data_IF_826158960919
#
_entry.id   IF_826158960919
#
_cell.length_a   1.000
_cell.length_b   1.000
_cell.length_c   1.000
_cell.angle_alpha   90.00
_cell.angle_beta   90.00
_cell.angle_gamma   90.00
#
_symmetry.space_group_name_H-M   'P 1'
#
loop_
_entity.id
_entity.type
_entity.pdbx_description
1 polymer ?
#
# COMPACT_ATOMS: atom_id res chain seq x y z
N UNK A 1 4.26 -16.18 34.67
CA UNK A 1 4.18 -15.84 33.57
C UNK A 1 3.67 -15.92 32.53
N UNK A 2 2.42 -15.62 32.25
CA UNK A 2 1.38 -15.91 31.16
C UNK A 2 2.27 -15.30 29.85
N UNK A 3 2.35 -16.69 29.26
CA UNK A 3 2.38 -16.61 27.95
C UNK A 3 1.59 -15.90 27.01
N UNK A 4 1.99 -14.89 26.40
CA UNK A 4 1.44 -14.07 25.42
C UNK A 4 0.97 -15.04 23.87
N UNK A 5 0.10 -15.30 24.09
CA UNK A 5 -0.62 -15.75 22.77
C UNK A 5 -0.62 -15.21 21.46
N UNK A 6 0.64 -15.26 21.14
CA UNK A 6 0.53 -14.37 19.65
C UNK A 6 -0.59 -14.80 18.62
N UNK A 7 -1.35 -13.68 18.44
CA UNK A 7 -2.42 -14.34 17.70
C UNK A 7 -1.74 -14.13 16.59
N UNK A 8 -2.24 -15.05 15.44
CA UNK A 8 -1.78 -14.67 13.62
C UNK A 8 -2.41 -13.69 13.10
N UNK A 9 -3.20 -13.09 13.97
CA UNK A 9 -3.91 -11.55 12.94
C UNK A 9 -3.10 -10.21 13.50
N UNK A 10 -2.17 -10.79 14.66
CA UNK A 10 -1.02 -9.50 14.86
C UNK A 10 0.16 -9.47 13.54
N UNK A 11 -0.02 -10.29 12.79
CA UNK A 11 1.23 -10.02 11.73
C UNK A 11 0.19 -9.58 10.27
N UNK A 12 -1.04 -9.87 10.21
CA UNK A 12 -1.59 -9.17 9.25
C UNK A 12 -1.07 -7.86 8.35
N UNK A 13 -1.25 -7.00 9.95
CA UNK A 13 -0.42 -5.55 9.30
C UNK A 13 0.82 -5.33 9.12
N UNK A 14 1.60 -6.35 9.52
CA UNK A 14 2.95 -6.84 8.51
C UNK A 14 3.26 -7.03 7.47
N UNK A 15 2.46 -8.01 7.17
CA UNK A 15 2.38 -8.82 6.17
C UNK A 15 2.19 -7.88 4.85
N UNK A 16 0.29 -7.24 5.20
CA UNK A 16 0.35 -5.83 4.19
C UNK A 16 1.04 -5.03 3.87
N UNK A 17 2.20 -4.38 4.70
CA UNK A 17 2.89 -3.35 3.83
C UNK A 17 4.12 -4.40 3.61
N UNK A 18 4.66 -5.16 4.19
CA UNK A 18 5.81 -6.16 3.11
C UNK A 18 5.85 -6.63 1.71
N UNK A 19 4.55 -6.87 2.02
CA UNK A 19 3.80 -7.24 0.59
C UNK A 19 3.52 -6.18 -1.07
N UNK A 20 3.08 -4.33 0.04
CA UNK A 20 2.53 -3.88 -1.01
C UNK A 20 3.81 -2.56 -0.91
N UNK A 21 4.65 -3.10 -0.49
CA UNK A 21 6.19 -2.17 -0.49
C UNK A 21 7.20 -3.02 -1.61
N UNK A 22 6.69 -4.42 -1.54
CA UNK A 22 7.66 -5.15 -2.16
C UNK A 22 7.40 -5.00 -3.67
N UNK A 23 5.68 -5.10 -3.88
CA UNK A 23 5.25 -4.90 -4.89
C UNK A 23 5.60 -3.42 -5.80
N UNK A 24 5.45 -2.27 -4.89
CA UNK A 24 5.84 -1.33 -5.39
C UNK A 24 7.01 -0.73 -5.65
N UNK A 25 7.51 -1.14 -5.22
CA UNK A 25 9.34 -1.38 -5.97
C UNK A 25 9.66 -2.55 -6.96
N UNK A 26 8.74 -3.31 -7.10
CA UNK A 26 8.77 -4.03 -8.36
C UNK A 26 8.41 -3.23 -9.38
N UNK A 27 7.50 -2.49 -9.59
CA UNK A 27 6.49 -1.63 -10.50
C UNK A 27 7.83 -0.69 -10.45
N UNK A 28 8.02 0.21 -9.85
CA UNK A 28 9.44 1.22 -10.15
C UNK A 28 10.71 0.57 -10.83
N UNK A 29 11.14 -0.73 -9.92
CA UNK A 29 12.30 -1.29 -11.30
C UNK A 29 12.09 -1.78 -12.52
N UNK A 30 10.56 -2.15 -12.87
CA UNK A 30 9.99 -2.54 -14.20
C UNK A 30 9.76 -1.22 -14.88
N UNK A 31 9.27 -0.14 -14.25
CA UNK A 31 9.50 0.81 -15.30
C UNK A 31 10.58 1.90 -15.46
N UNK A 32 11.77 2.05 -14.36
CA UNK A 32 13.16 2.29 -14.80
C UNK A 32 14.07 1.35 -16.12
N UNK A 33 14.19 -0.27 -16.11
CA UNK A 33 14.22 -0.99 -16.67
C UNK A 33 13.63 -0.36 -18.12
N UNK A 34 12.37 -0.06 -18.48
CA UNK A 34 11.55 0.11 -19.57
C UNK A 34 12.01 1.56 -20.06
N UNK A 35 13.03 2.18 -19.23
CA UNK A 35 13.38 3.59 -19.85
C UNK A 35 11.88 4.61 -19.71
N UNK A 36 11.07 4.58 -19.06
CA UNK A 36 10.26 5.45 -18.41
C UNK A 36 9.91 6.85 -17.14
N UNK A 37 10.63 6.07 -16.36
CA UNK A 37 11.41 6.98 -15.54
C UNK A 37 12.56 7.37 -15.01
N UNK A 38 13.06 8.50 -14.36
CA UNK A 38 14.62 8.16 -14.10
C UNK A 38 14.84 7.47 -12.70
N UNK A 39 16.28 7.11 -12.60
CA UNK A 39 16.74 6.21 -11.30
C UNK A 39 16.48 7.10 -9.91
N UNK A 40 16.23 6.86 -8.87
CA UNK A 40 16.74 7.81 -7.87
C UNK A 40 17.77 8.44 -7.57
N UNK A 41 19.13 7.71 -8.41
CA UNK A 41 20.37 8.18 -7.50
C UNK A 41 20.60 8.86 -8.75
N UNK A 42 19.96 9.75 -9.81
CA UNK A 42 20.59 10.66 -10.53
C UNK A 42 20.45 11.97 -10.46
N UNK A 43 21.79 12.83 -9.86
CA UNK A 43 21.20 13.70 -9.32
C UNK A 43 20.96 15.01 -10.09
N UNK A 44 21.89 14.82 -11.33
CA UNK A 44 20.99 16.21 -12.56
C UNK A 44 20.28 15.98 -13.73
N UNK A 45 19.32 16.20 -13.53
CA UNK A 45 17.98 16.34 -14.42
C UNK A 45 18.37 16.79 -15.36
N UNK A 46 19.16 16.57 -16.73
CA UNK A 46 19.24 17.10 -18.31
C UNK A 46 18.13 17.39 -18.07
N UNK A 47 17.98 19.05 -19.31
CA UNK A 47 16.82 19.43 -20.26
C UNK A 47 16.20 18.56 -21.37
N UNK A 48 15.30 17.52 -21.16
CA UNK A 48 15.13 16.82 -22.11
C UNK A 48 14.78 14.92 -21.27
N UNK A 49 15.33 15.28 -20.36
CA UNK A 49 15.44 13.68 -19.39
C UNK A 49 14.05 13.53 -19.04
N UNK A 50 13.61 12.01 -18.93
CA UNK A 50 11.94 10.99 -18.60
C UNK A 50 11.86 11.77 -17.53
N UNK A 51 10.68 11.36 -17.51
CA UNK A 51 10.11 11.17 -16.51
C UNK A 51 10.37 11.11 -15.25
N UNK A 52 9.56 11.81 -13.75
CA UNK A 52 10.52 11.76 -12.55
C UNK A 52 9.99 10.36 -11.84
N UNK A 53 10.62 10.30 -11.42
CA UNK A 53 10.41 8.67 -10.12
C UNK A 53 9.35 8.26 -9.52
N UNK A 54 8.03 9.16 -10.18
CA UNK A 54 6.54 9.05 -9.28
C UNK A 54 6.09 7.81 -9.36
N UNK A 55 5.32 7.25 -8.17
CA UNK A 55 4.99 5.45 -8.56
C UNK A 55 3.46 5.81 -9.78
N UNK A 56 2.85 7.09 -9.78
CA UNK A 56 1.97 7.31 -10.59
C UNK A 56 2.30 7.23 -11.82
N UNK A 57 3.42 7.94 -12.34
CA UNK A 57 3.98 7.80 -13.62
C UNK A 57 4.38 6.32 -14.00
N UNK A 58 5.08 5.68 -13.14
CA UNK A 58 5.57 4.23 -13.03
C UNK A 58 4.57 3.11 -13.80
N UNK A 59 3.73 3.02 -12.60
CA UNK A 59 2.33 2.28 -13.44
C UNK A 59 1.43 2.87 -13.57
N UNK A 60 1.68 3.48 -15.00
CA UNK A 60 0.38 4.30 -16.00
C UNK A 60 0.77 3.57 -17.15
N UNK A 61 1.54 2.45 -17.68
CA UNK A 61 1.70 1.86 -18.98
C UNK A 61 2.08 0.21 -18.60
N UNK A 62 1.76 -0.45 -19.57
CA UNK A 62 2.36 -1.47 -19.19
C UNK A 62 4.00 -1.63 -19.86
N UNK A 63 4.37 -2.65 -19.43
CA UNK A 63 4.16 -3.70 -18.42
C UNK A 63 3.75 -3.33 -16.97
N UNK A 64 4.34 -1.98 -16.50
CA UNK A 64 4.14 -1.82 -14.89
C UNK A 64 2.90 -1.84 -14.66
N UNK A 65 1.93 -1.06 -14.92
CA UNK A 65 0.83 -0.68 -15.31
C UNK A 65 -0.49 -2.12 -14.26
N UNK A 66 0.17 -3.17 -15.20
CA UNK A 66 -0.54 -4.64 -15.08
C UNK A 66 0.04 -4.88 -13.51
N UNK A 67 1.35 -5.17 -13.25
CA UNK A 67 1.77 -5.16 -11.88
C UNK A 67 1.36 -4.26 -10.34
N UNK A 68 0.75 -3.14 -10.68
CA UNK A 68 1.07 -1.68 -10.21
C UNK A 68 -0.75 -2.42 -9.60
N UNK A 69 -1.97 -2.67 -10.71
CA UNK A 69 -3.36 -2.68 -10.42
C UNK A 69 -3.63 -4.37 -9.43
N UNK A 70 -2.43 -4.89 -9.98
CA UNK A 70 -2.48 -6.28 -9.18
C UNK A 70 -2.02 -6.48 -7.41
N UNK A 71 -1.09 -5.24 -7.60
CA UNK A 71 -0.41 -4.98 -5.80
C UNK A 71 -1.02 -4.27 -5.50
N UNK A 72 -2.07 -3.25 -6.11
CA UNK A 72 -2.80 -2.42 -5.11
C UNK A 72 -4.57 -3.13 -4.85
N UNK A 73 -4.88 -3.58 -5.68
CA UNK A 73 -6.18 -4.20 -5.58
C UNK A 73 -5.83 -5.56 -4.56
N UNK A 74 -4.61 -6.58 -4.53
CA UNK A 74 -4.29 -7.39 -3.04
C UNK A 74 -4.26 -6.18 -1.83
N UNK A 75 -3.30 -4.97 -1.89
CA UNK A 75 -3.03 -4.45 -0.87
C UNK A 75 -4.91 -3.66 -0.35
N UNK A 76 -5.67 -3.25 -0.98
CA UNK A 76 -7.21 -2.94 -0.79
C UNK A 76 -7.79 -4.41 -0.40
N UNK A 77 -7.88 -5.54 -0.83
CA UNK A 77 -8.25 -6.32 -0.19
C UNK A 77 -8.14 -6.81 1.44
N UNK A 78 -6.65 -6.70 1.55
CA UNK A 78 -6.02 -6.52 3.33
C UNK A 78 -6.06 -5.52 3.74
N UNK A 79 -6.18 -4.69 3.27
CA UNK A 79 -6.62 -2.91 4.26
C UNK A 79 -7.88 -3.41 4.60
N UNK A 80 -8.89 -3.33 3.77
CA UNK A 80 -10.31 -3.63 4.24
C UNK A 80 -10.19 -5.08 5.63
N UNK A 81 -9.42 -5.82 5.56
CA UNK A 81 -9.81 -7.05 6.46
C UNK A 81 -9.07 -6.53 7.52
N UNK A 82 -8.08 -5.80 7.46
CA UNK A 82 -7.50 -5.13 8.58
C UNK A 82 -8.16 -4.15 8.91
N UNK A 83 -8.83 -3.13 8.36
CA UNK A 83 -9.87 -2.19 8.77
C UNK A 83 -10.81 -3.37 9.86
N UNK A 84 -11.63 -4.25 9.38
CA UNK A 84 -12.85 -4.74 9.94
C UNK A 84 -12.22 -5.46 11.76
N UNK A 85 -10.82 -6.01 11.58
CA UNK A 85 -10.32 -6.56 12.53
C UNK A 85 -10.05 -5.85 14.02
N UNK A 86 -9.68 -4.42 13.04
CA UNK A 86 -8.99 -3.28 14.20
C UNK A 86 -10.50 -2.56 14.84
N UNK A 87 -11.13 -2.47 14.21
CA UNK A 87 -12.60 -2.03 14.72
C UNK A 87 -13.44 -2.92 15.69
N UNK A 88 -13.31 -4.38 15.31
CA UNK A 88 -13.68 -5.27 16.12
C UNK A 88 -12.69 -5.57 17.38
N UNK A 89 -11.62 -5.67 17.19
CA UNK A 89 -10.21 -5.53 18.15
C UNK A 89 -10.67 -4.19 19.34
N UNK A 90 -10.40 -2.85 18.79
CA UNK A 90 -10.84 -1.97 19.41
C UNK A 90 -12.16 -1.67 19.86
N UNK A 91 -13.42 -2.27 19.97
CA UNK A 91 -14.53 -1.63 20.33
C UNK A 91 -14.84 -2.25 21.87
N UNK A 92 -14.31 -3.01 22.34
CA UNK A 92 -14.01 -3.45 24.23
C UNK A 92 -13.02 -1.76 24.45
N UNK A 93 -12.01 -1.68 23.87
CA UNK A 93 -11.00 -0.77 24.52
C UNK A 93 -11.19 0.92 24.16
N UNK A 94 -11.80 1.32 23.55
CA UNK A 94 -11.85 2.36 23.28
C UNK A 94 -12.88 3.12 23.95
N UNK A 95 -12.22 4.38 24.60
CA UNK A 95 -13.12 5.30 25.60
C UNK A 95 -13.79 6.04 24.48
N UNK A 96 -13.10 6.65 23.38
CA UNK A 96 -14.27 7.52 22.81
C UNK A 96 -14.50 6.56 20.60
N UNK A 97 -16.03 6.14 21.14
CA UNK A 97 -15.96 5.50 19.69
C UNK A 97 -16.17 6.26 18.22
N UNK A 98 -15.89 7.51 18.50
CA UNK A 98 -15.86 8.11 17.36
C UNK A 98 -14.60 8.01 16.80
N UNK A 99 -13.43 7.83 17.67
CA UNK A 99 -12.26 7.53 16.56
C UNK A 99 -12.41 5.76 16.01
N UNK A 100 -12.60 5.60 16.60
CA UNK A 100 -12.73 3.99 15.97
C UNK A 100 -13.57 3.80 15.02
N UNK A 101 -14.78 4.36 14.93
CA UNK A 101 -15.88 4.70 13.32
C UNK A 101 -14.75 5.66 12.73
N UNK A 102 -14.37 6.61 12.71
CA UNK A 102 -13.43 6.99 11.61
C UNK A 102 -12.40 6.73 11.39
N UNK A 103 -11.92 5.61 12.42
CA UNK A 103 -10.42 5.44 11.26
C UNK A 103 -10.87 4.20 10.75
N UNK A 104 -12.40 3.62 10.65
CA UNK A 104 -12.82 2.66 9.99
C UNK A 104 -13.35 3.34 8.44
N UNK A 105 -14.10 3.78 8.90
CA UNK A 105 -14.14 5.12 7.67
C UNK A 105 -13.12 5.62 6.77
N UNK A 106 -12.22 6.08 7.15
CA UNK A 106 -10.54 6.15 6.45
C UNK A 106 -10.08 4.93 6.14
N UNK A 107 -9.40 3.64 6.23
CA UNK A 107 -9.50 2.85 5.56
C UNK A 107 -10.20 2.20 4.79
N UNK A 108 -11.73 2.12 5.17
CA UNK A 108 -12.68 2.05 3.77
C UNK A 108 -12.65 3.02 2.45
N UNK A 109 -11.96 3.96 2.58
CA UNK A 109 -12.18 4.92 1.96
C UNK A 109 -10.72 4.68 0.76
N UNK A 110 -9.56 4.88 2.11
CA UNK A 110 -8.38 4.14 1.31
C UNK A 110 -8.51 2.70 0.69
N UNK A 111 -8.55 1.98 1.15
CA UNK A 111 -9.33 0.24 0.65
C UNK A 111 -9.88 0.98 -1.06
N UNK A 112 -11.24 1.72 -0.77
CA UNK A 112 -11.42 1.80 -2.17
C UNK A 112 -10.95 2.41 -3.38
N UNK A 113 -10.16 3.99 -2.49
CA UNK A 113 -8.81 4.31 -3.77
C UNK A 113 -8.12 3.23 -4.00
N UNK A 114 -7.51 2.28 -3.65
CA UNK A 114 -7.08 1.59 -4.48
C UNK A 114 -7.48 0.37 -5.24
N UNK A 115 -8.61 0.29 -5.39
CA UNK A 115 -8.92 -0.60 -5.96
C UNK A 115 -9.64 0.34 -7.40
N UNK A 116 -9.39 1.54 -7.37
CA UNK A 116 -9.49 2.42 -8.73
C UNK A 116 -8.34 2.45 -9.20
N UNK A 117 -7.11 2.03 -9.17
CA UNK A 117 -5.71 2.07 -9.39
C UNK A 117 -5.70 0.82 -9.86
#
# INVERSE_FOLDING_TARGET
MDGKKCSVWMFLPLVFTLFTSSGLWIVYFIAVEDNKIIPLNVPDRKPGSKSPPYISIAGDAPPASCVFSQVMNMAAFLALVVAVLRFIQMKPKVLNPWLNVSGLIALCLTSFGMTLL
#
